data_IF_454758634398
#
_entry.id   IF_454758634398
#
_cell.length_a   1.000
_cell.length_b   1.000
_cell.length_c   1.000
_cell.angle_alpha   90.00
_cell.angle_beta   90.00
_cell.angle_gamma   90.00
#
_symmetry.space_group_name_H-M   'P 1'
#
loop_
_entity.id
_entity.type
_entity.pdbx_description
1 polymer ?
#
# COMPACT_ATOMS: atom_id res chain seq x y z
N UNK A 1 23.89 -22.89 -3.44
CA UNK A 1 22.78 -23.15 -2.48
C UNK A 1 21.23 -21.83 -1.97
N UNK A 2 20.65 -21.82 -2.41
CA UNK A 2 19.30 -20.52 -2.33
C UNK A 2 19.07 -20.87 -0.98
N UNK A 3 19.51 -20.29 0.04
CA UNK A 3 19.13 -20.39 1.63
C UNK A 3 17.43 -19.53 1.66
N UNK A 4 16.19 -20.03 1.82
CA UNK A 4 15.61 -19.07 1.85
C UNK A 4 15.03 -18.78 2.91
N UNK A 5 15.25 -17.61 3.13
CA UNK A 5 14.64 -16.85 4.71
C UNK A 5 13.45 -16.75 4.71
N UNK A 6 12.69 -16.77 5.63
CA UNK A 6 11.16 -16.99 5.88
C UNK A 6 11.11 -16.31 6.75
N UNK A 7 10.18 -15.17 6.78
CA UNK A 7 9.55 -14.38 8.08
C UNK A 7 7.78 -14.46 7.86
N UNK A 8 7.33 -15.43 8.23
CA UNK A 8 5.39 -15.45 7.78
C UNK A 8 4.54 -14.68 9.18
N UNK A 9 4.26 -13.76 9.10
CA UNK A 9 3.17 -12.97 9.80
C UNK A 9 1.69 -13.64 10.25
N UNK A 10 1.39 -13.88 11.90
CA UNK A 10 0.20 -14.60 11.60
C UNK A 10 -1.07 -13.29 11.65
N UNK A 11 -0.40 -12.07 12.01
CA UNK A 11 -1.11 -10.94 11.24
C UNK A 11 -1.63 -10.90 9.85
N UNK A 12 -2.88 -10.45 9.52
CA UNK A 12 -3.11 -10.56 8.06
C UNK A 12 -3.77 -8.62 7.63
N UNK A 13 -2.78 -8.08 6.72
CA UNK A 13 -3.06 -6.87 6.80
C UNK A 13 -4.14 -6.65 5.48
N UNK A 14 -5.59 -6.60 5.47
CA UNK A 14 -6.44 -6.75 4.50
C UNK A 14 -7.15 -5.39 4.59
N UNK A 15 -7.10 -4.35 5.16
CA UNK A 15 -7.99 -3.11 5.34
C UNK A 15 -7.37 -2.40 3.74
N UNK A 16 -8.61 -2.22 2.96
CA UNK A 16 -7.81 -1.86 1.74
C UNK A 16 -7.79 -0.22 2.01
N UNK A 17 -8.92 0.33 2.97
CA UNK A 17 -8.99 1.66 3.47
C UNK A 17 -7.52 2.68 4.08
N UNK A 18 -6.80 1.47 4.84
CA UNK A 18 -5.53 2.45 5.88
C UNK A 18 -4.12 1.83 4.70
N UNK A 19 -3.25 2.87 4.81
CA UNK A 19 -2.20 3.45 4.98
C UNK A 19 -1.32 2.46 5.69
N UNK A 20 -0.53 1.54 5.34
CA UNK A 20 0.23 0.66 6.09
C UNK A 20 1.62 1.26 5.97
N UNK A 21 2.41 1.47 6.81
CA UNK A 21 3.58 1.40 6.81
C UNK A 21 4.42 -0.23 6.92
N UNK A 22 5.85 -0.59 6.22
CA UNK A 22 6.28 -1.81 6.11
C UNK A 22 8.01 -1.58 6.07
N UNK A 23 8.17 -2.07 6.91
CA UNK A 23 9.97 -1.70 7.48
C UNK A 23 10.40 -3.44 7.57
N UNK A 24 11.39 -3.70 7.04
CA UNK A 24 12.35 -4.69 6.78
C UNK A 24 13.63 -4.11 7.17
N UNK A 25 14.80 -5.37 8.34
CA UNK A 25 15.79 -5.21 8.22
C UNK A 25 16.35 -6.02 8.36
N UNK A 26 17.75 -6.18 6.97
CA UNK A 26 18.20 -7.51 7.18
C UNK A 26 19.81 -7.20 7.66
N UNK A 27 19.97 -7.70 9.02
CA UNK A 27 21.46 -7.69 9.38
C UNK A 27 21.90 -8.76 9.92
N UNK A 28 22.26 -9.41 8.70
CA UNK A 28 22.87 -10.34 9.19
C UNK A 28 24.55 -10.55 10.25
N UNK A 29 24.69 -9.62 10.66
CA UNK A 29 26.03 -9.50 11.26
C UNK A 29 25.58 -9.28 12.79
N UNK A 30 24.50 -8.92 12.72
CA UNK A 30 23.70 -9.31 14.27
C UNK A 30 24.07 -10.86 14.85
N UNK A 31 24.36 -10.95 16.26
CA UNK A 31 25.07 -12.21 17.84
C UNK A 31 23.55 -12.43 17.54
N UNK A 32 22.41 -12.21 17.76
CA UNK A 32 21.30 -12.69 17.65
C UNK A 32 20.44 -13.21 16.50
N UNK A 33 19.59 -14.23 16.84
CA UNK A 33 19.46 -14.94 15.55
C UNK A 33 18.51 -14.30 15.24
N UNK A 34 17.05 -13.97 15.94
CA UNK A 34 15.65 -13.49 15.50
C UNK A 34 16.27 -12.01 15.20
N UNK A 35 17.21 -11.08 15.79
CA UNK A 35 17.19 -9.90 15.15
C UNK A 35 18.02 -9.47 13.90
N UNK A 36 18.44 -10.63 13.58
CA UNK A 36 19.02 -10.77 11.67
C UNK A 36 18.19 -10.31 10.57
N UNK A 37 16.91 -10.68 11.11
CA UNK A 37 15.59 -10.03 10.22
C UNK A 37 14.56 -9.45 10.81
N UNK A 38 14.16 -8.56 10.80
CA UNK A 38 13.04 -8.05 11.65
C UNK A 38 12.52 -7.49 10.72
N UNK A 39 10.80 -7.28 11.28
CA UNK A 39 10.09 -6.48 10.18
C UNK A 39 9.03 -5.89 11.69
N UNK A 40 8.43 -4.86 11.04
CA UNK A 40 7.98 -3.72 11.92
C UNK A 40 6.53 -3.03 10.93
N UNK A 41 5.59 -3.19 11.51
CA UNK A 41 4.52 -2.31 10.77
C UNK A 41 3.90 -1.06 11.79
N UNK A 42 3.94 0.09 10.43
CA UNK A 42 3.63 1.56 11.33
C UNK A 42 4.07 1.72 12.68
N UNK A 43 5.41 1.46 12.93
CA UNK A 43 6.94 1.42 13.53
C UNK A 43 6.49 0.23 14.68
N UNK A 44 5.69 -0.77 14.55
CA UNK A 44 5.48 -1.59 15.82
C UNK A 44 6.49 -2.89 15.36
N UNK A 45 7.33 -3.31 15.95
CA UNK A 45 8.14 -4.60 15.38
C UNK A 45 7.20 -6.22 15.72
N UNK A 46 6.83 -6.74 14.80
CA UNK A 46 6.40 -8.22 14.60
C UNK A 46 7.07 -8.94 15.21
N UNK A 47 6.53 -9.65 15.81
CA UNK A 47 7.03 -11.10 16.76
C UNK A 47 6.23 -12.38 17.08
N UNK A 48 4.83 -12.03 16.32
CA UNK A 48 4.02 -13.66 16.14
C UNK A 48 4.14 -13.82 14.77
N UNK A 49 4.96 -14.66 14.26
CA UNK A 49 5.24 -15.49 13.03
C UNK A 49 4.27 -16.97 13.41
N UNK A 50 4.07 -17.33 12.06
CA UNK A 50 3.59 -18.58 12.05
C UNK A 50 4.65 -19.08 11.35
N UNK A 51 6.14 -19.06 10.17
CA UNK A 51 6.73 -19.74 10.27
C UNK A 51 8.03 -18.57 9.92
N UNK A 52 9.18 -18.99 11.01
CA UNK A 52 10.87 -18.24 11.17
C UNK A 52 11.47 -19.13 10.60
N UNK A 53 12.55 -18.94 9.87
CA UNK A 53 14.03 -19.29 9.42
C UNK A 53 15.20 -17.84 8.95
N UNK A 54 15.64 -18.21 9.48
CA UNK A 54 16.60 -16.77 9.61
C UNK A 54 17.88 -16.90 9.30
N UNK A 55 19.00 -16.27 8.24
CA UNK A 55 20.26 -16.47 8.28
C UNK A 55 21.10 -16.40 9.28
N UNK A 56 22.34 -17.77 9.00
CA UNK A 56 23.40 -17.67 9.29
C UNK A 56 23.73 -16.34 10.13
N UNK A 57 24.50 -16.25 10.99
CA UNK A 57 25.40 -15.15 11.04
C UNK A 57 26.29 -14.47 10.09
N UNK A 58 26.57 -13.42 9.99
CA UNK A 58 27.13 -13.24 8.62
C UNK A 58 26.97 -13.82 7.71
N UNK A 59 25.94 -14.20 7.12
CA UNK A 59 25.63 -15.19 5.86
C UNK A 59 25.27 -13.62 4.71
N UNK A 60 25.83 -13.94 3.04
CA UNK A 60 25.31 -12.80 2.41
C UNK A 60 24.21 -13.45 1.97
N UNK A 61 23.35 -12.38 1.71
CA UNK A 61 22.24 -12.10 1.23
C UNK A 61 21.92 -11.35 0.13
N UNK A 62 21.71 -11.96 -0.91
CA UNK A 62 21.10 -11.80 -2.60
C UNK A 62 20.55 -10.59 -2.91
N UNK A 63 19.53 -10.18 -1.75
CA UNK A 63 18.82 -8.98 -2.04
C UNK A 63 19.38 -7.42 -3.10
N UNK A 64 20.77 -7.48 -2.65
CA UNK A 64 21.44 -6.10 -2.74
C UNK A 64 22.61 -6.48 -4.20
N UNK A 65 22.66 -8.08 -4.18
CA UNK A 65 24.14 -8.46 -5.08
C UNK A 65 23.23 -8.66 -6.57
N UNK A 66 21.97 -8.84 -6.74
CA UNK A 66 21.82 -9.17 -7.73
C UNK A 66 21.18 -7.39 -8.62
N UNK A 67 21.76 -7.12 -9.87
CA UNK A 67 20.62 -5.48 -10.22
C UNK A 67 19.73 -5.92 -10.59
N UNK A 68 18.95 -7.20 -10.64
CA UNK A 68 17.41 -7.39 -10.66
C UNK A 68 16.40 -7.54 -9.36
N UNK A 69 16.14 -6.05 -9.54
CA UNK A 69 15.17 -5.61 -7.96
C UNK A 69 13.72 -5.03 -8.71
N UNK A 70 12.68 -5.32 -8.54
CA UNK A 70 11.09 -5.05 -8.83
C UNK A 70 10.56 -4.54 -7.49
N UNK A 71 9.64 -3.52 -7.79
CA UNK A 71 8.84 -3.02 -7.05
C UNK A 71 7.44 -3.07 -7.57
N UNK A 72 6.46 -3.85 -6.60
CA UNK A 72 4.75 -4.01 -7.02
C UNK A 72 4.69 -5.53 -7.51
N UNK A 73 5.59 -6.18 -7.54
CA UNK A 73 6.06 -7.30 -8.10
C UNK A 73 6.72 -8.54 -7.64
N UNK A 74 6.20 -9.70 -7.09
CA UNK A 74 6.92 -10.77 -6.83
C UNK A 74 7.73 -11.22 -7.97
N UNK A 75 9.37 -11.64 -7.73
CA UNK A 75 10.27 -11.84 -9.07
C UNK A 75 9.74 -13.85 -8.82
N UNK A 76 8.80 -14.27 -9.84
CA UNK A 76 8.75 -15.50 -9.85
C UNK A 76 8.19 -15.81 -11.10
N UNK A 77 9.22 -16.35 -12.27
CA UNK A 77 8.66 -17.43 -13.21
C UNK A 77 7.28 -17.82 -13.32
N UNK A 78 6.79 -18.36 -11.89
CA UNK A 78 5.59 -19.42 -11.69
C UNK A 78 4.84 -18.64 -11.62
N UNK A 79 4.37 -17.34 -10.81
CA UNK A 79 3.68 -16.66 -9.67
C UNK A 79 4.08 -15.30 -10.47
N UNK A 80 3.09 -14.61 -11.33
CA UNK A 80 2.61 -13.57 -11.99
C UNK A 80 2.27 -13.03 -10.85
N UNK A 81 2.45 -12.47 -9.72
CA UNK A 81 2.19 -11.83 -8.21
C UNK A 81 2.20 -10.39 -8.66
N UNK A 82 1.50 -9.31 -8.85
CA UNK A 82 1.34 -7.97 -8.92
C UNK A 82 0.67 -7.60 -7.85
N UNK A 83 1.02 -6.38 -7.04
CA UNK A 83 0.48 -5.84 -5.99
C UNK A 83 -0.36 -4.97 -6.47
N UNK A 84 -1.85 -5.43 -5.56
CA UNK A 84 -3.25 -4.51 -5.97
C UNK A 84 -3.13 -3.35 -5.19
N UNK A 85 -2.72 -2.40 -5.20
CA UNK A 85 -2.59 -1.40 -4.36
C UNK A 85 -2.21 -0.37 -4.46
N UNK A 86 -1.99 0.74 -3.53
CA UNK A 86 -1.53 1.77 -3.74
C UNK A 86 0.27 1.87 -2.93
N UNK A 87 0.88 2.48 -3.32
CA UNK A 87 2.47 2.62 -2.74
C UNK A 87 2.69 4.10 -2.62
N UNK A 88 3.14 4.96 -1.77
CA UNK A 88 3.62 5.97 -1.44
C UNK A 88 4.78 5.71 -0.60
N UNK A 89 6.42 6.35 -1.35
CA UNK A 89 7.67 6.12 -1.22
C UNK A 89 8.08 4.87 -0.75
N UNK A 90 8.95 4.24 -1.26
CA UNK A 90 9.59 3.24 -1.17
C UNK A 90 11.13 3.62 -1.42
N UNK A 91 11.87 2.74 -0.30
CA UNK A 91 13.33 3.01 -0.17
C UNK A 91 13.83 1.63 0.00
N UNK A 92 15.12 1.56 -0.51
CA UNK A 92 16.09 0.19 -0.42
C UNK A 92 17.14 1.24 0.31
N UNK A 93 18.02 0.92 1.27
CA UNK A 93 19.34 1.39 2.33
C UNK A 93 19.75 0.40 1.96
N UNK A 94 21.32 0.89 1.73
CA UNK A 94 22.40 -0.32 1.59
C UNK A 94 23.40 -0.18 2.76
N UNK A 95 24.09 -1.19 3.62
CA UNK A 95 25.03 -0.70 3.94
C UNK A 95 24.66 -0.36 5.31
N UNK A 96 23.60 0.04 6.04
CA UNK A 96 23.26 0.63 7.03
C UNK A 96 21.55 -0.08 7.28
N UNK A 97 22.04 -0.58 9.02
CA UNK A 97 20.49 -1.39 9.13
C UNK A 97 20.07 0.23 10.23
N UNK A 98 19.28 1.16 9.27
CA UNK A 98 18.84 2.28 10.53
C UNK A 98 17.40 1.88 11.44
N UNK A 99 16.92 2.56 12.07
CA UNK A 99 16.00 2.22 13.36
C UNK A 99 15.00 2.81 11.94
N UNK A 100 13.56 2.14 12.71
CA UNK A 100 12.30 2.40 11.79
C UNK A 100 11.58 3.75 12.24
N UNK A 101 12.24 4.48 13.62
CA UNK A 101 12.19 5.83 13.97
C UNK A 101 12.69 6.93 12.92
N UNK A 102 13.79 6.71 11.90
CA UNK A 102 14.15 7.25 10.99
C UNK A 102 13.07 7.55 10.05
N UNK A 103 12.46 6.80 9.54
CA UNK A 103 11.24 6.95 8.43
C UNK A 103 9.58 7.06 8.65
N UNK A 104 9.73 7.13 10.15
CA UNK A 104 8.25 7.38 10.25
C UNK A 104 8.13 8.02 11.78
N UNK A 105 6.83 8.39 12.33
CA UNK A 105 6.82 8.46 13.92
C UNK A 105 5.38 8.61 14.42
N UNK A 106 4.73 8.24 15.43
CA UNK A 106 3.32 7.99 15.89
C UNK A 106 3.38 9.88 16.02
N UNK A 107 2.03 10.14 15.35
CA UNK A 107 1.97 11.53 15.22
C UNK A 107 1.08 11.45 17.09
N UNK A 108 1.52 12.47 17.79
CA UNK A 108 0.91 12.28 19.28
C UNK A 108 0.03 12.63 19.67
N UNK A 109 -0.88 13.09 18.68
CA UNK A 109 -2.60 13.91 18.74
C UNK A 109 -3.48 13.04 18.36
N UNK A 110 -3.08 12.19 17.09
CA UNK A 110 -4.17 11.01 16.65
C UNK A 110 -3.86 9.52 16.70
N UNK A 111 -2.80 9.33 17.16
CA UNK A 111 -1.76 8.06 17.46
C UNK A 111 -1.65 7.46 16.21
N UNK A 112 -1.92 8.12 15.21
CA UNK A 112 -1.17 7.46 13.82
C UNK A 112 -0.25 7.72 13.38
N UNK A 113 0.39 6.23 13.14
CA UNK A 113 2.04 6.43 12.16
C UNK A 113 2.12 7.40 11.03
N UNK A 114 2.71 8.14 11.06
CA UNK A 114 3.29 9.09 9.66
C UNK A 114 4.40 8.47 9.19
N UNK A 115 5.02 9.25 7.57
CA UNK A 115 5.83 8.92 7.34
C UNK A 115 6.88 10.30 7.64
N UNK A 116 8.26 10.63 8.02
CA UNK A 116 9.05 11.36 7.52
C UNK A 116 10.37 11.36 6.39
N UNK A 117 10.32 12.56 6.42
CA UNK A 117 11.43 13.21 5.12
C UNK A 117 12.57 12.22 5.10
N UNK A 118 12.91 11.55 4.55
CA UNK A 118 14.06 10.81 4.43
C UNK A 118 15.08 11.27 3.57
N UNK A 119 14.84 11.92 2.99
CA UNK A 119 16.17 12.71 1.66
C UNK A 119 17.22 12.49 2.51
N UNK A 120 17.50 12.97 3.68
CA UNK A 120 18.68 13.39 4.30
C UNK A 120 19.29 11.91 5.19
N UNK A 121 19.05 10.69 4.56
CA UNK A 121 19.90 9.58 4.63
C UNK A 121 20.28 8.83 3.96
N UNK A 122 21.21 8.27 4.07
CA UNK A 122 22.64 7.92 3.44
C UNK A 122 21.79 6.43 2.73
N UNK A 123 21.94 6.25 1.93
CA UNK A 123 21.57 4.73 1.00
C UNK A 123 22.48 4.29 0.53
N UNK A 124 23.17 4.39 0.77
CA UNK A 124 24.50 3.11 0.17
C UNK A 124 24.92 3.55 -1.00
N UNK A 125 25.50 2.67 -1.51
CA UNK A 125 25.80 2.23 -3.03
C UNK A 125 24.89 1.50 -4.04
N UNK A 126 24.24 0.71 -3.56
CA UNK A 126 23.03 0.13 -4.46
C UNK A 126 21.32 0.15 -3.76
N UNK A 127 21.65 1.35 -2.70
CA UNK A 127 19.90 2.00 -2.40
C UNK A 127 19.46 2.94 -3.14
N UNK A 128 17.92 2.78 -2.81
CA UNK A 128 17.83 3.85 -4.30
C UNK A 128 16.16 4.46 -3.05
N UNK A 129 15.74 5.76 -3.96
CA UNK A 129 14.10 5.91 -2.89
C UNK A 129 13.13 6.26 -4.10
N UNK A 130 12.49 6.01 -3.72
CA UNK A 130 11.63 6.61 -4.81
C UNK A 130 10.04 7.31 -4.15
N UNK A 131 10.12 8.84 -4.27
CA UNK A 131 8.94 9.49 -4.06
C UNK A 131 7.39 9.39 -4.91
N UNK A 132 7.95 8.95 -5.83
CA UNK A 132 6.56 8.85 -7.25
C UNK A 132 6.13 10.44 -7.18
N UNK A 133 6.86 11.47 -7.63
CA UNK A 133 5.99 12.66 -7.21
C UNK A 133 6.33 13.14 -8.39
N UNK A 134 7.37 12.63 -9.47
CA UNK A 134 7.49 12.70 -10.81
C UNK A 134 6.62 12.07 -11.88
N UNK A 135 5.79 12.95 -12.08
CA UNK A 135 4.73 12.35 -13.00
C UNK A 135 4.72 11.59 -14.83
N UNK A 136 6.62 12.29 -14.94
CA UNK A 136 7.00 11.52 -16.27
C UNK A 136 7.91 10.93 -15.80
N UNK A 137 8.42 10.51 -14.77
CA UNK A 137 8.85 8.58 -14.74
C UNK A 137 8.85 8.79 -12.76
N UNK A 138 7.49 7.96 -12.66
CA UNK A 138 7.26 7.44 -11.82
C UNK A 138 8.40 6.04 -10.55
N UNK A 139 9.37 5.94 -11.84
CA UNK A 139 10.41 5.30 -11.40
C UNK A 139 11.83 6.02 -10.88
N UNK A 140 11.54 7.18 -10.70
CA UNK A 140 12.77 8.19 -10.67
C UNK A 140 13.29 8.26 -9.31
N UNK A 141 14.49 7.49 -9.59
CA UNK A 141 15.22 8.06 -8.00
C UNK A 141 15.96 8.84 -7.35
N UNK A 142 15.30 9.03 -6.34
CA UNK A 142 15.93 10.38 -5.62
C UNK A 142 16.72 10.57 -4.76
N UNK A 143 17.56 9.60 -3.87
CA UNK A 143 18.24 9.01 -3.67
C UNK A 143 19.54 9.95 -3.64
N UNK A 144 19.58 9.76 -4.77
CA UNK A 144 20.99 10.40 -5.97
C UNK A 144 21.99 9.43 -6.30
N UNK A 145 21.53 8.14 -6.15
CA UNK A 145 22.16 7.30 -6.55
C UNK A 145 22.02 6.98 -8.36
N UNK A 146 20.99 7.48 -8.65
CA UNK A 146 20.94 7.34 -10.00
C UNK A 146 20.14 6.31 -10.53
N UNK A 147 19.32 5.25 -9.84
CA UNK A 147 19.21 3.67 -9.65
C UNK A 147 17.62 4.02 -10.31
N UNK A 148 17.34 4.70 -11.46
CA UNK A 148 15.87 4.40 -11.95
C UNK A 148 15.45 3.16 -11.81
N UNK A 149 13.96 3.08 -11.69
CA UNK A 149 13.40 1.68 -12.52
C UNK A 149 12.70 2.05 -13.41
N UNK A 150 12.74 1.19 -14.07
CA UNK A 150 12.02 0.83 -15.48
C UNK A 150 10.62 0.78 -15.23
N UNK A 151 9.73 1.64 -15.60
CA UNK A 151 7.95 1.22 -15.59
C UNK A 151 7.64 0.23 -16.27
N UNK A 152 6.86 -0.39 -16.05
CA UNK A 152 5.82 -1.95 -16.78
C UNK A 152 4.46 -1.34 -16.70
N UNK A 153 3.70 -0.96 -17.34
CA UNK A 153 2.24 -0.88 -17.19
C UNK A 153 1.57 0.05 -16.01
N UNK A 154 2.63 1.14 -15.99
CA UNK A 154 1.99 2.53 -14.91
C UNK A 154 2.62 3.60 -15.69
N UNK A 155 2.22 4.53 -15.33
CA UNK A 155 2.18 6.31 -15.76
C UNK A 155 1.59 6.69 -15.09
N UNK A 156 2.06 8.51 -15.58
CA UNK A 156 0.86 9.46 -15.16
C UNK A 156 -0.19 9.45 -14.66
N UNK A 157 -1.32 8.58 -15.25
CA UNK A 157 -2.40 8.49 -15.08
C UNK A 157 -2.74 7.21 -13.76
N UNK A 158 -1.63 7.01 -13.38
CA UNK A 158 -2.04 6.48 -12.43
C UNK A 158 -1.42 6.97 -10.96
N UNK A 159 -0.67 8.02 -11.00
CA UNK A 159 -0.31 8.91 -9.59
C UNK A 159 -1.93 9.24 -9.34
N UNK A 160 -1.86 9.54 -8.20
CA UNK A 160 -2.90 10.06 -6.90
C UNK A 160 -2.37 11.36 -6.52
N UNK A 161 -2.82 11.68 -5.50
CA UNK A 161 -2.84 13.01 -4.70
C UNK A 161 -3.01 12.27 -3.11
N UNK A 162 -3.63 10.71 -3.09
CA UNK A 162 -4.08 9.92 -1.61
C UNK A 162 -2.84 9.76 -1.41
N UNK A 163 -2.36 10.32 0.12
CA UNK A 163 -0.96 9.64 0.71
C UNK A 163 -1.00 9.35 2.08
N UNK A 164 0.08 8.41 2.49
CA UNK A 164 -0.23 8.35 4.23
C UNK A 164 -0.52 9.36 5.55
N UNK A 165 0.21 11.03 4.69
CA UNK A 165 -0.38 12.19 5.48
C UNK A 165 -1.28 12.66 4.77
N UNK A 166 -2.33 12.74 4.03
CA UNK A 166 -3.60 13.51 3.26
C UNK A 166 -4.05 12.17 2.29
N UNK A 167 -4.46 11.33 3.36
CA UNK A 167 -5.63 10.48 3.23
C UNK A 167 -6.94 10.67 2.85
N UNK A 168 -7.64 10.92 1.82
CA UNK A 168 -9.18 10.86 1.46
C UNK A 168 -9.68 9.76 1.35
N UNK A 169 -11.08 10.12 1.96
CA UNK A 169 -12.39 8.91 1.01
C UNK A 169 -12.02 8.83 -0.01
N UNK A 170 -12.24 7.05 -0.41
CA UNK A 170 -12.15 6.35 -1.09
C UNK A 170 -13.15 5.95 -1.36
N UNK A 171 -13.80 5.01 -2.34
CA UNK A 171 -14.43 4.21 -2.35
C UNK A 171 -13.88 2.96 -2.09
N UNK A 172 -14.94 2.24 -0.98
CA UNK A 172 -14.38 1.08 -0.25
C UNK A 172 -14.93 -0.55 -1.45
N UNK A 173 -13.66 -0.88 -2.37
CA UNK A 173 -13.80 -2.57 -2.67
C UNK A 173 -14.36 -3.52 -1.84
N UNK A 174 -14.55 -3.49 -0.94
CA UNK A 174 -14.96 -4.50 0.22
C UNK A 174 -16.18 -4.51 0.39
N UNK A 175 -16.92 -3.26 0.66
CA UNK A 175 -17.99 -3.04 0.68
C UNK A 175 -18.94 -2.30 -0.37
N UNK A 176 -18.86 -3.22 -1.54
CA UNK A 176 -20.09 -3.00 -2.68
C UNK A 176 -20.56 -4.01 -3.17
N UNK A 177 -21.11 -3.96 -4.18
CA UNK A 177 -22.26 -5.01 -4.75
C UNK A 177 -21.46 -5.96 -5.23
N UNK A 178 -21.20 -7.34 -5.15
CA UNK A 178 -20.57 -8.31 -5.19
C UNK A 178 -21.05 -9.25 -6.34
N UNK A 179 -22.41 -9.26 -6.99
CA UNK A 179 -22.69 -9.95 -7.95
C UNK A 179 -21.33 -9.67 -8.89
N UNK A 180 -21.36 -11.20 -9.70
CA UNK A 180 -20.03 -10.52 -10.90
C UNK A 180 -21.44 -10.01 -12.15
N UNK A 181 -21.88 -9.84 -12.44
CA UNK A 181 -22.54 -9.23 -13.65
C UNK A 181 -22.75 -7.50 -13.12
N UNK A 182 -22.81 -7.39 -11.63
CA UNK A 182 -23.31 -5.81 -11.37
C UNK A 182 -22.08 -5.05 -10.85
N UNK A 183 -20.87 -6.19 -10.71
CA UNK A 183 -19.86 -5.73 -9.69
C UNK A 183 -18.78 -4.40 -10.14
N UNK A 184 -19.10 -3.44 -10.09
CA UNK A 184 -18.32 -1.83 -10.85
C UNK A 184 -17.10 -2.08 -10.67
N UNK A 185 -16.05 -1.45 -11.62
CA UNK A 185 -14.54 -1.59 -11.49
C UNK A 185 -14.41 -0.07 -10.78
N UNK A 186 -13.42 0.27 -10.07
CA UNK A 186 -12.86 1.26 -9.60
C UNK A 186 -11.40 1.45 -10.10
N UNK A 187 -11.58 2.70 -10.55
CA UNK A 187 -10.28 3.32 -11.50
C UNK A 187 -9.66 4.70 -10.41
N UNK A 188 -8.60 5.05 -10.92
CA UNK A 188 -7.88 6.97 -10.13
C UNK A 188 -7.93 6.50 -8.98
N UNK A 189 -7.41 5.12 -8.03
CA UNK A 189 -7.10 5.11 -6.92
C UNK A 189 -8.58 4.77 -5.89
N UNK A 190 -9.84 4.25 -6.58
CA UNK A 190 -10.50 4.11 -5.90
C UNK A 190 -11.62 5.42 -5.61
N UNK A 191 -11.16 6.26 -6.91
CA UNK A 191 -11.63 7.72 -6.92
C UNK A 191 -12.69 7.70 -7.52
N UNK A 192 -12.58 6.92 -9.06
CA UNK A 192 -13.54 6.26 -10.12
C UNK A 192 -14.13 5.38 -9.82
N UNK A 193 -15.87 5.24 -10.50
CA UNK A 193 -16.96 4.14 -10.11
C UNK A 193 -17.39 4.35 -11.35
N UNK A 194 -17.05 3.18 -12.27
CA UNK A 194 -17.70 2.23 -13.70
C UNK A 194 -18.52 1.88 -13.19
N UNK A 195 -20.38 2.26 -13.55
CA UNK A 195 -21.10 1.06 -13.28
C UNK A 195 -20.73 -0.26 -14.28
N UNK A 196 -21.08 -1.39 -13.95
CA UNK A 196 -21.44 -2.16 -15.23
C UNK A 196 -23.00 -2.00 -15.47
N UNK A 197 -23.24 -2.72 -16.25
CA UNK A 197 -25.12 -3.04 -16.75
C UNK A 197 -25.53 -3.69 -15.29
N UNK A 198 -26.88 -2.38 -14.90
CA UNK A 198 -27.70 -2.69 -13.59
C UNK A 198 -27.29 -1.85 -12.88
N UNK A 199 -27.96 -2.14 -11.66
CA UNK A 199 -27.96 -1.16 -9.98
C UNK A 199 -26.97 -1.97 -9.53
N UNK A 200 -25.68 -1.19 -8.74
CA UNK A 200 -24.60 -1.13 -8.20
C UNK A 200 -24.61 -0.32 -6.94
N UNK A 201 -24.46 -0.85 -5.99
CA UNK A 201 -24.02 0.16 -4.47
C UNK A 201 -22.33 -0.18 -4.12
N UNK A 202 -22.11 0.91 -4.01
CA UNK A 202 -20.73 1.10 -2.94
C UNK A 202 -20.68 2.01 -2.50
N UNK A 203 -19.79 2.25 -1.10
CA UNK A 203 -19.80 2.55 0.13
C UNK A 203 -18.27 3.62 0.23
N UNK A 204 -18.13 4.79 0.58
CA UNK A 204 -16.66 5.07 0.53
C UNK A 204 -15.76 4.67 1.95
N UNK A 205 -14.84 4.98 2.65
CA UNK A 205 -14.05 4.61 3.21
C UNK A 205 -14.10 4.67 4.80
N UNK A 206 -14.61 5.94 4.43
CA UNK A 206 -14.92 6.82 5.99
C UNK A 206 -16.37 7.08 5.98
N UNK A 207 -16.95 6.60 7.77
CA UNK A 207 -17.82 7.28 7.77
C UNK A 207 -17.50 8.53 9.09
N UNK A 208 -18.88 8.80 9.20
CA UNK A 208 -18.98 9.93 10.30
C UNK A 208 -20.09 9.90 11.02
N UNK A 209 -19.75 10.42 12.55
CA UNK A 209 -21.14 10.41 13.12
C UNK A 209 -21.44 11.69 13.81
N UNK A 210 -20.47 12.83 13.67
CA UNK A 210 -20.88 13.69 14.26
C UNK A 210 -20.16 15.29 13.33
N UNK A 211 -20.63 16.03 13.42
CA UNK A 211 -19.52 17.12 13.14
C UNK A 211 -20.29 17.98 11.18
N UNK A 212 -19.48 18.81 11.00
CA UNK A 212 -20.04 19.29 9.51
C UNK A 212 -19.21 18.79 8.59
N UNK A 213 -19.04 17.77 7.89
CA UNK A 213 -18.44 17.52 6.63
C UNK A 213 -19.25 17.74 5.09
N UNK A 214 -18.00 18.13 4.20
CA UNK A 214 -18.11 18.36 2.66
C UNK A 214 -17.51 17.11 1.84
N UNK A 215 -17.91 17.14 0.89
CA UNK A 215 -18.10 15.51 0.06
C UNK A 215 -18.37 16.40 -1.48
N UNK A 216 -17.68 15.76 -2.22
CA UNK A 216 -17.89 16.15 -4.01
C UNK A 216 -17.80 15.10 -4.74
N UNK A 217 -19.01 14.55 -5.60
CA UNK A 217 -19.05 13.61 -6.55
C UNK A 217 -19.20 14.73 -8.48
N UNK A 218 -18.57 14.38 -9.13
CA UNK A 218 -18.43 14.72 -10.49
C UNK A 218 -18.90 13.55 -11.09
N UNK A 219 -20.31 13.96 -11.72
CA UNK A 219 -20.40 12.70 -13.01
C UNK A 219 -19.73 12.94 -14.66
N UNK A 220 -19.19 11.66 -14.93
CA UNK A 220 -18.62 12.17 -15.86
C UNK A 220 -19.68 11.47 -17.10
N UNK A 221 -20.35 10.04 -16.54
CA UNK A 221 -21.38 9.88 -17.49
C UNK A 221 -23.10 10.58 -17.24
N UNK A 222 -23.78 10.44 -18.36
CA UNK A 222 -25.06 10.66 -17.85
C UNK A 222 -26.48 9.90 -17.61
N UNK A 223 -25.51 8.54 -17.28
CA UNK A 223 -26.44 7.29 -16.91
C UNK A 223 -26.85 7.40 -15.37
N UNK A 224 -28.40 7.08 -15.04
CA UNK A 224 -28.83 7.93 -13.88
C UNK A 224 -28.13 7.31 -12.33
N UNK A 225 -27.57 8.16 -11.35
CA UNK A 225 -26.62 7.95 -10.56
C UNK A 225 -27.46 8.44 -9.39
N UNK A 226 -27.44 7.87 -8.06
CA UNK A 226 -27.41 8.41 -6.71
C UNK A 226 -26.45 8.04 -5.78
N UNK A 227 -25.83 9.65 -5.11
CA UNK A 227 -25.22 9.75 -4.43
C UNK A 227 -26.27 10.21 -3.25
N UNK A 228 -25.81 9.95 -1.75
CA UNK A 228 -26.04 9.75 -0.71
C UNK A 228 -25.25 9.54 0.35
N UNK A 229 -25.88 9.92 1.73
CA UNK A 229 -25.80 9.04 2.87
C UNK A 229 -26.04 7.81 3.58
N UNK A 230 -25.66 7.27 4.21
CA UNK A 230 -26.24 5.80 4.51
C UNK A 230 -25.62 5.74 5.87
N UNK A 231 -26.48 4.78 6.74
CA UNK A 231 -26.24 4.51 7.60
C UNK A 231 -25.70 2.73 7.73
N UNK A 232 -24.42 2.98 8.64
CA UNK A 232 -23.53 1.86 8.79
C UNK A 232 -24.33 0.05 8.10
N UNK A 233 -25.40 0.34 8.44
CA UNK A 233 -26.52 -0.94 8.69
C UNK A 233 -27.01 -1.41 7.53
N UNK A 234 -27.34 -0.38 6.55
CA UNK A 234 -27.59 -0.71 5.05
C UNK A 234 -27.35 -1.51 4.27
N UNK A 235 -27.70 -2.36 4.16
CA UNK A 235 -27.35 -3.91 2.99
C UNK A 235 -27.38 -3.42 1.90
N UNK A 236 -25.93 -3.41 1.00
CA UNK A 236 -25.40 -3.19 -0.07
C UNK A 236 -26.17 -4.33 -0.90
N UNK A 237 -27.22 -4.00 -2.00
CA UNK A 237 -27.97 -5.49 -2.76
C UNK A 237 -26.71 -6.50 -3.04
N UNK A 238 -26.87 -7.45 -2.92
CA UNK A 238 -26.50 -8.85 -3.39
C UNK A 238 -26.74 -8.82 -5.09
N UNK A 239 -28.45 -8.25 -5.29
CA UNK A 239 -28.69 -8.71 -6.33
C UNK A 239 -29.69 -7.11 -6.97
N UNK A 240 -29.95 -7.03 -8.27
CA UNK A 240 -30.47 -5.74 -8.87
C UNK A 240 -32.53 -5.59 -8.43
N UNK A 241 -32.54 -5.84 -7.26
CA UNK A 241 -33.75 -5.44 -6.60
C UNK A 241 -34.04 -3.58 -6.02
N UNK A 242 -34.34 -3.05 -7.36
CA UNK A 242 -34.39 -1.46 -6.51
C UNK A 242 -35.48 -1.61 -5.68
N UNK A 243 -34.98 -1.49 -4.07
CA UNK A 243 -35.83 -1.33 -3.40
C UNK A 243 -35.79 0.58 -3.09
N UNK A 244 -36.92 0.95 -3.66
CA UNK A 244 -37.26 2.34 -4.03
C UNK A 244 -37.67 2.48 -2.19
N UNK A 245 -36.80 3.44 -1.51
CA UNK A 245 -36.97 3.74 -0.26
C UNK A 245 -37.36 4.82 -0.60
N UNK A 246 -39.11 5.08 0.09
CA UNK A 246 -39.73 6.23 0.09
C UNK A 246 -39.19 6.33 1.49
#
# INVERSE_FOLDING_TARGET
MYTNFKLVTNALYRDPAAWVHFFAVWDTSNGTEGDRIRMYVNGERITSFSGEDYPSQNQECFIVSKEDFSVGRAFSTVYGSFTHGYMAETALIDGTAYAVTQFGETDSASGIWKPKDITGLTFGNKGFYLDYKDSSNLGNDVSGNNRDLTLSDIDSTHQTTDTPTNNFCTLNGMDMTTNTTYKPTLRKGSLEYQPESGSSTIRGTQAVTAGKWYWECRLITTAGQNFGVCTANLNIPVASSQENGS
#
